data_IF_852394628885
#
_entry.id   IF_852394628885
#
_cell.length_a   1.000
_cell.length_b   1.000
_cell.length_c   1.000
_cell.angle_alpha   90.00
_cell.angle_beta   90.00
_cell.angle_gamma   90.00
#
_symmetry.space_group_name_H-M   'P 1'
#
loop_
_entity.id
_entity.type
_entity.pdbx_description
1 polymer ?
#
# COMPACT_ATOMS: atom_id res chain seq x y z
N UNK A 1 -45.69 -25.73 22.76
CA UNK A 1 -46.41 -26.16 24.69
C UNK A 1 -47.25 -25.48 24.57
N UNK A 2 -48.87 -25.57 24.64
CA UNK A 2 -49.51 -24.89 25.50
C UNK A 2 -49.56 -25.56 26.36
N UNK A 3 -49.60 -24.89 27.37
CA UNK A 3 -50.34 -25.04 29.23
C UNK A 3 -51.65 -25.05 28.83
N UNK A 4 -52.21 -26.60 29.11
CA UNK A 4 -54.03 -26.58 29.14
C UNK A 4 -53.85 -26.50 30.56
N UNK A 5 -55.41 -26.58 30.97
CA UNK A 5 -56.02 -25.98 32.50
C UNK A 5 -55.97 -26.90 33.36
N UNK A 6 -55.10 -27.88 32.89
CA UNK A 6 -54.79 -28.42 34.22
C UNK A 6 -53.35 -28.64 34.34
N UNK A 7 -52.85 -27.75 33.81
CA UNK A 7 -51.33 -27.19 34.31
C UNK A 7 -50.53 -27.75 34.16
N UNK A 8 -50.56 -29.33 33.05
CA UNK A 8 -49.49 -30.15 32.39
C UNK A 8 -49.19 -29.82 31.28
N UNK A 9 -48.04 -29.72 31.30
CA UNK A 9 -47.30 -29.75 29.60
C UNK A 9 -47.63 -30.88 28.60
N UNK A 10 -49.01 -30.99 28.07
CA UNK A 10 -49.02 -31.61 26.91
C UNK A 10 -47.83 -31.42 25.17
N UNK A 11 -47.64 -32.63 25.71
CA UNK A 11 -46.52 -32.78 24.05
C UNK A 11 -47.52 -33.32 23.36
N UNK A 12 -48.04 -32.62 22.03
CA UNK A 12 -49.12 -32.88 21.36
C UNK A 12 -48.36 -33.46 19.67
N UNK A 13 -47.83 -35.00 20.16
CA UNK A 13 -47.27 -35.48 18.72
C UNK A 13 -48.50 -35.93 17.83
N UNK A 14 -48.27 -34.67 16.84
CA UNK A 14 -49.47 -35.46 15.34
C UNK A 14 -49.31 -33.74 14.89
N UNK A 15 -48.05 -33.46 14.76
CA UNK A 15 -48.26 -32.30 13.65
C UNK A 15 -46.92 -33.05 12.59
N UNK A 16 -47.18 -33.16 11.33
CA UNK A 16 -45.80 -33.32 10.49
C UNK A 16 -44.95 -31.88 10.53
N UNK A 17 -43.56 -32.43 10.56
CA UNK A 17 -42.52 -31.99 10.74
C UNK A 17 -41.83 -32.07 9.08
N UNK A 18 -41.74 -31.01 8.84
CA UNK A 18 -40.82 -31.65 7.74
C UNK A 18 -41.36 -30.06 6.43
N UNK A 19 -40.54 -29.83 5.17
CA UNK A 19 -40.92 -28.84 3.90
C UNK A 19 -42.37 -29.31 3.41
N UNK A 20 -43.40 -28.36 3.59
CA UNK A 20 -44.08 -28.55 2.44
C UNK A 20 -44.44 -27.68 1.32
N UNK A 21 -43.20 -26.55 0.86
CA UNK A 21 -42.97 -26.21 -0.20
C UNK A 21 -41.93 -25.99 -0.48
N UNK A 22 -41.33 -26.34 -2.45
CA UNK A 22 -39.99 -25.99 -3.09
C UNK A 22 -40.12 -25.32 -3.86
N UNK A 23 -38.71 -23.99 -3.86
CA UNK A 23 -38.99 -23.33 -5.16
C UNK A 23 -37.22 -23.46 -5.48
N UNK A 24 -37.25 -24.15 -6.55
CA UNK A 24 -35.31 -24.17 -7.47
C UNK A 24 -35.39 -22.82 -7.86
N UNK A 25 -34.25 -22.06 -7.73
CA UNK A 25 -33.70 -21.31 -8.40
C UNK A 25 -32.28 -21.16 -9.46
N UNK A 26 -32.76 -21.45 -10.56
CA UNK A 26 -31.68 -21.15 -11.19
C UNK A 26 -31.04 -20.26 -11.84
N UNK A 27 -29.61 -19.19 -11.51
CA UNK A 27 -29.23 -18.20 -11.98
C UNK A 27 -28.08 -18.40 -12.96
N UNK A 28 -28.20 -18.02 -14.09
CA UNK A 28 -27.38 -18.42 -15.38
C UNK A 28 -26.00 -16.87 -14.90
N UNK A 29 -25.03 -16.95 -15.03
CA UNK A 29 -23.97 -15.80 -15.18
C UNK A 29 -23.14 -16.24 -16.43
N UNK A 30 -22.95 -15.07 -17.74
CA UNK A 30 -22.27 -15.23 -17.90
C UNK A 30 -21.09 -14.55 -18.15
N UNK A 31 -19.82 -15.14 -18.19
CA UNK A 31 -18.50 -15.27 -17.78
C UNK A 31 -17.71 -15.62 -17.31
N UNK A 32 -16.15 -15.67 -16.87
CA UNK A 32 -15.09 -16.46 -16.50
C UNK A 32 -14.51 -15.66 -15.39
N UNK A 33 -13.89 -16.22 -14.23
CA UNK A 33 -12.72 -15.30 -13.58
C UNK A 33 -11.47 -16.43 -13.71
N UNK A 34 -10.63 -15.08 -13.58
CA UNK A 34 -9.28 -14.82 -13.97
C UNK A 34 -8.35 -13.97 -12.91
N UNK A 35 -6.81 -14.77 -12.41
CA UNK A 35 -6.45 -13.99 -11.14
C UNK A 35 -4.70 -13.97 -12.45
N UNK A 36 -4.54 -13.03 -12.17
CA UNK A 36 -3.17 -12.51 -12.65
C UNK A 36 -1.69 -12.79 -11.64
N UNK A 37 -0.71 -12.74 -12.39
CA UNK A 37 0.40 -12.70 -12.01
C UNK A 37 0.97 -11.29 -12.16
N UNK A 38 2.08 -10.68 -11.21
CA UNK A 38 2.39 -9.35 -11.19
C UNK A 38 3.29 -8.87 -12.43
N UNK A 39 3.58 -10.10 -13.43
CA UNK A 39 4.31 -9.95 -14.86
C UNK A 39 3.37 -9.98 -16.15
N UNK A 40 2.72 -10.09 -16.18
CA UNK A 40 1.85 -10.69 -17.22
C UNK A 40 0.11 -9.97 -17.53
N UNK A 41 0.25 -9.04 -18.06
CA UNK A 41 -1.42 -8.42 -18.12
C UNK A 41 -2.03 -9.60 -19.07
N UNK A 42 -3.51 -9.38 -19.42
CA UNK A 42 -3.65 -10.14 -20.42
C UNK A 42 -3.91 -9.56 -21.97
N UNK A 43 -3.81 -10.65 -23.07
CA UNK A 43 -3.22 -10.05 -24.42
C UNK A 43 -4.53 -9.67 -25.14
N UNK A 44 -5.39 -9.91 -24.91
CA UNK A 44 -7.25 -9.83 -25.24
C UNK A 44 -8.12 -9.54 -23.84
N UNK A 45 -8.50 -8.17 -23.63
CA UNK A 45 -10.20 -7.90 -22.82
C UNK A 45 -10.83 -8.05 -23.63
N UNK A 46 -11.87 -8.97 -23.33
CA UNK A 46 -13.52 -8.89 -23.02
C UNK A 46 -14.05 -7.83 -22.48
N UNK A 47 -14.75 -7.08 -23.23
CA UNK A 47 -15.72 -6.22 -23.09
C UNK A 47 -16.13 -5.87 -21.46
N UNK A 48 -16.69 -6.83 -20.90
CA UNK A 48 -17.09 -7.65 -19.97
C UNK A 48 -16.45 -7.61 -18.69
N UNK A 49 -15.08 -7.31 -18.67
CA UNK A 49 -14.15 -7.66 -17.16
C UNK A 49 -14.13 -6.26 -16.22
N UNK A 50 -14.54 -6.74 -15.43
CA UNK A 50 -14.32 -5.89 -13.78
C UNK A 50 -13.33 -6.21 -13.51
N UNK A 51 -11.90 -5.47 -13.94
CA UNK A 51 -10.57 -6.27 -13.44
C UNK A 51 -10.29 -5.40 -11.96
N UNK A 52 -10.00 -6.02 -11.07
CA UNK A 52 -9.84 -5.83 -9.77
C UNK A 52 -8.26 -6.34 -9.27
N UNK A 53 -7.25 -5.18 -9.00
CA UNK A 53 -5.88 -5.00 -8.52
C UNK A 53 -5.66 -5.72 -7.19
N UNK A 54 -6.43 -7.09 -7.02
CA UNK A 54 -5.83 -7.27 -5.33
C UNK A 54 -4.59 -7.63 -5.41
N UNK A 55 -3.63 -8.40 -4.21
CA UNK A 55 -2.51 -8.87 -4.22
C UNK A 55 -2.37 -9.90 -4.96
N UNK A 56 -1.31 -9.58 -6.14
CA UNK A 56 -1.57 -10.95 -7.30
C UNK A 56 -0.49 -11.91 -6.62
N UNK A 57 -1.14 -13.19 -7.28
CA UNK A 57 -0.57 -14.18 -7.24
C UNK A 57 1.03 -14.54 -7.20
N UNK A 58 1.87 -14.65 -6.50
CA UNK A 58 3.37 -14.48 -6.37
C UNK A 58 4.08 -15.59 -6.87
N UNK A 59 3.14 -17.04 -7.07
CA UNK A 59 3.77 -18.35 -8.36
C UNK A 59 2.42 -18.76 -9.03
N UNK A 60 2.46 -19.22 -9.82
CA UNK A 60 1.72 -20.27 -10.82
C UNK A 60 0.75 -20.88 -9.96
N UNK A 61 1.15 -21.95 -8.83
CA UNK A 61 0.70 -22.69 -8.19
C UNK A 61 -0.62 -21.57 -7.45
N UNK A 62 -0.52 -20.69 -6.83
CA UNK A 62 -1.23 -19.62 -6.04
C UNK A 62 -2.11 -19.10 -6.95
N UNK A 63 -1.71 -18.74 -8.04
CA UNK A 63 -2.64 -18.29 -9.35
C UNK A 63 -4.01 -19.52 -9.61
N UNK A 64 -3.40 -20.69 -9.73
CA UNK A 64 -4.22 -21.66 -10.30
C UNK A 64 -5.52 -21.56 -8.88
N UNK A 65 -5.21 -21.57 -8.01
CA UNK A 65 -6.02 -22.34 -6.45
C UNK A 65 -6.92 -21.38 -6.40
N UNK A 66 -6.56 -19.52 -6.62
CA UNK A 66 -7.15 -18.47 -6.48
C UNK A 66 -8.33 -18.30 -7.53
N UNK A 67 -7.79 -18.48 -8.76
CA UNK A 67 -8.46 -18.29 -10.03
C UNK A 67 -9.71 -19.70 -9.39
N UNK A 68 -9.21 -20.93 -9.45
CA UNK A 68 -10.53 -21.95 -8.78
C UNK A 68 -11.60 -21.57 -7.94
N UNK A 69 -10.63 -20.88 -6.59
CA UNK A 69 -11.82 -20.86 -5.87
C UNK A 69 -12.58 -19.92 -6.70
N UNK A 70 -12.28 -18.37 -6.53
CA UNK A 70 -12.96 -17.20 -7.61
C UNK A 70 -14.19 -17.76 -8.46
N UNK A 71 -13.97 -18.98 -9.00
CA UNK A 71 -14.91 -19.21 -10.04
C UNK A 71 -15.65 -19.87 -9.79
N UNK A 72 -15.12 -20.93 -8.32
CA UNK A 72 -16.41 -21.28 -7.52
C UNK A 72 -17.33 -20.59 -6.77
N UNK A 73 -17.02 -19.29 -6.53
CA UNK A 73 -17.70 -18.02 -5.51
C UNK A 73 -18.68 -17.77 -6.54
N UNK A 74 -17.96 -17.26 -8.23
CA UNK A 74 -18.72 -16.97 -9.29
C UNK A 74 -20.24 -17.98 -8.97
N UNK A 75 -19.78 -19.16 -9.38
CA UNK A 75 -20.97 -19.79 -9.67
C UNK A 75 -21.61 -20.15 -8.46
N UNK A 76 -21.49 -19.60 -7.67
CA UNK A 76 -22.13 -19.69 -5.99
C UNK A 76 -23.93 -19.41 -6.31
N UNK A 77 -24.85 -19.82 -5.79
CA UNK A 77 -26.04 -19.27 -5.99
C UNK A 77 -26.63 -19.68 -7.71
N UNK A 78 -25.94 -20.79 -7.89
CA UNK A 78 -26.74 -21.14 -9.80
C UNK A 78 -27.52 -22.43 -9.29
N UNK A 79 -27.52 -23.09 -8.12
CA UNK A 79 -28.43 -24.30 -8.11
C UNK A 79 -29.02 -24.21 -6.36
N UNK A 80 -29.47 -22.75 -6.00
CA UNK A 80 -30.44 -23.21 -4.92
C UNK A 80 -31.57 -23.55 -5.03
N UNK A 81 -31.96 -24.53 -3.54
CA UNK A 81 -33.57 -25.03 -3.87
C UNK A 81 -33.74 -24.24 -2.21
N UNK A 82 -34.79 -23.17 -1.88
CA UNK A 82 -35.99 -22.81 -1.10
C UNK A 82 -36.34 -23.25 -0.65
N UNK A 83 -36.06 -24.09 0.45
CA UNK A 83 -37.75 -25.17 1.33
C UNK A 83 -37.87 -24.56 2.69
N UNK A 84 -39.28 -24.58 2.38
CA UNK A 84 -40.52 -23.64 3.15
C UNK A 84 -41.34 -25.00 4.39
N UNK A 85 -41.31 -24.81 5.01
CA UNK A 85 -41.91 -25.91 5.96
C UNK A 85 -41.94 -24.91 7.53
N UNK A 86 -41.88 -26.28 8.45
CA UNK A 86 -41.69 -26.20 10.14
C UNK A 86 -40.47 -26.86 10.61
N UNK A 87 -39.62 -27.27 9.95
CA UNK A 87 -37.83 -27.42 10.19
C UNK A 87 -37.22 -26.93 11.06
N UNK A 88 -37.23 -26.77 12.89
CA UNK A 88 -36.17 -25.64 13.12
C UNK A 88 -34.77 -25.94 13.52
N UNK A 89 -34.30 -27.35 12.58
CA UNK A 89 -33.26 -27.61 12.65
C UNK A 89 -32.26 -27.71 11.21
N UNK A 90 -33.16 -26.91 10.14
CA UNK A 90 -32.43 -26.36 8.97
C UNK A 90 -31.98 -24.99 8.87
N UNK A 91 -31.15 -24.88 9.99
CA UNK A 91 -30.12 -23.67 10.18
C UNK A 91 -28.98 -23.40 8.79
N UNK A 92 -28.94 -22.34 8.87
CA UNK A 92 -27.87 -22.23 7.93
C UNK A 92 -26.54 -22.84 8.54
N UNK A 93 -25.79 -23.22 8.09
CA UNK A 93 -24.30 -23.98 8.07
C UNK A 93 -24.64 -26.09 7.97
N UNK A 94 -26.10 -26.08 8.62
CA UNK A 94 -26.33 -27.38 8.76
C UNK A 94 -26.71 -28.08 7.47
N UNK A 95 -26.36 -29.55 7.47
CA UNK A 95 -26.72 -30.20 6.36
C UNK A 95 -27.73 -31.32 6.79
N UNK A 96 -28.66 -31.73 6.02
CA UNK A 96 -29.76 -32.76 6.07
C UNK A 96 -29.80 -33.70 5.11
N UNK A 97 -30.76 -34.89 4.79
CA UNK A 97 -30.99 -35.26 3.76
C UNK A 97 -32.52 -35.17 3.27
N UNK A 98 -33.00 -34.68 2.35
CA UNK A 98 -34.31 -34.64 1.77
C UNK A 98 -35.06 -36.23 1.19
N UNK A 99 -35.68 -36.43 2.16
CA UNK A 99 -36.29 -37.87 1.92
C UNK A 99 -37.35 -37.57 0.89
N UNK A 100 -37.34 -38.10 -0.14
CA UNK A 100 -38.57 -37.90 -1.17
C UNK A 100 -37.99 -37.02 -2.38
N UNK A 101 -39.18 -36.67 -3.27
CA UNK A 101 -39.15 -35.32 -4.50
C UNK A 101 -40.54 -34.92 -3.95
N UNK A 102 -39.80 -33.68 -3.35
CA UNK A 102 -40.61 -32.50 -2.81
C UNK A 102 -40.09 -31.57 -4.17
N UNK A 103 -41.79 -31.29 -5.23
CA UNK A 103 -41.42 -30.50 -6.23
C UNK A 103 -40.44 -30.27 -7.07
N UNK A 104 -39.44 -29.57 -7.35
CA UNK A 104 -38.11 -29.23 -8.04
C UNK A 104 -37.07 -29.80 -7.56
N UNK A 105 -37.33 -29.76 -6.15
CA UNK A 105 -35.79 -30.45 -5.30
C UNK A 105 -36.10 -31.75 -5.53
N UNK A 106 -34.72 -32.75 -6.22
CA UNK A 106 -34.64 -33.69 -5.68
C UNK A 106 -33.79 -34.72 -4.50
N UNK A 107 -34.08 -35.44 -4.12
CA UNK A 107 -34.15 -36.05 -2.87
C UNK A 107 -32.04 -36.49 -2.70
N UNK A 108 -31.77 -36.12 -1.66
CA UNK A 108 -30.36 -35.85 -1.88
C UNK A 108 -29.89 -34.98 -0.30
N UNK A 109 -28.86 -35.26 -0.25
CA UNK A 109 -28.02 -34.32 0.61
C UNK A 109 -27.82 -33.05 0.74
N UNK A 110 -28.15 -31.86 1.32
CA UNK A 110 -28.17 -30.57 0.95
C UNK A 110 -27.31 -29.97 2.56
N UNK A 111 -27.15 -28.80 1.97
CA UNK A 111 -26.32 -28.03 3.03
C UNK A 111 -27.33 -26.37 3.15
N UNK A 112 -27.64 -25.92 4.09
CA UNK A 112 -28.57 -24.53 4.52
C UNK A 112 -27.10 -23.53 4.33
N UNK A 113 -27.80 -22.70 3.44
CA UNK A 113 -26.59 -21.68 3.60
C UNK A 113 -27.38 -20.20 3.90
N UNK A 114 -29.25 -20.16 3.68
CA UNK A 114 -29.25 -18.84 4.51
C UNK A 114 -30.80 -19.59 5.22
N UNK A 115 -31.19 -19.58 6.66
CA UNK A 115 -32.17 -19.82 7.34
C UNK A 115 -33.04 -18.49 8.03
N UNK A 116 -34.68 -19.00 7.51
CA UNK A 116 -35.19 -17.29 7.63
C UNK A 116 -36.50 -18.16 9.06
N UNK A 117 -36.40 -18.14 9.89
CA UNK A 117 -37.32 -18.65 10.84
C UNK A 117 -38.25 -17.40 11.73
N UNK A 118 -39.87 -18.01 11.59
CA UNK A 118 -40.62 -16.89 12.20
C UNK A 118 -41.49 -17.50 13.22
N UNK A 119 -41.48 -17.21 14.13
CA UNK A 119 -41.98 -17.92 15.52
C UNK A 119 -43.04 -16.78 15.94
N UNK A 120 -44.52 -17.32 15.38
CA UNK A 120 -45.65 -16.72 16.63
C UNK A 120 -45.69 -17.19 17.82
N UNK A 121 -45.93 -16.51 18.41
CA UNK A 121 -46.58 -16.64 20.34
C UNK A 121 -47.75 -16.32 20.35
N UNK A 122 -48.46 -17.47 21.04
CA UNK A 122 -50.25 -17.37 21.52
C UNK A 122 -49.43 -16.16 22.84
N UNK A 123 -51.15 -15.43 22.86
CA UNK A 123 -51.11 -14.62 23.80
C UNK A 123 -52.22 -15.45 25.08
N UNK A 124 -52.11 -14.73 26.09
CA UNK A 124 -53.25 -15.80 26.78
C UNK A 124 -54.46 -15.51 26.53
N UNK A 125 -55.27 -14.86 26.06
CA UNK A 125 -56.48 -15.00 25.23
C UNK A 125 -57.04 -16.08 24.74
N UNK A 126 -55.55 -16.50 23.58
CA UNK A 126 -55.39 -17.21 22.77
C UNK A 126 -54.46 -18.13 22.29
N UNK A 127 -53.94 -18.79 23.34
CA UNK A 127 -52.73 -19.58 23.70
C UNK A 127 -52.46 -20.78 22.52
N UNK A 128 -53.63 -20.94 21.90
CA UNK A 128 -53.25 -21.81 20.40
C UNK A 128 -52.67 -21.12 19.23
N UNK A 129 -52.77 -19.93 18.84
CA UNK A 129 -52.36 -19.18 17.78
C UNK A 129 -50.28 -19.39 17.70
N UNK A 130 -49.93 -20.24 18.37
CA UNK A 130 -48.41 -20.37 18.59
C UNK A 130 -48.71 -21.19 17.13
N UNK A 131 -47.29 -20.55 16.27
CA UNK A 131 -46.84 -21.24 15.19
C UNK A 131 -45.74 -20.37 15.01
N UNK A 132 -44.98 -21.97 14.17
CA UNK A 132 -43.54 -21.73 13.42
C UNK A 132 -43.44 -22.17 11.95
N UNK A 133 -42.79 -21.19 12.12
CA UNK A 133 -42.68 -21.02 10.16
C UNK A 133 -41.18 -21.12 9.81
N UNK A 134 -40.20 -21.98 9.33
CA UNK A 134 -38.95 -21.87 8.33
C UNK A 134 -39.35 -21.76 7.44
N UNK A 135 -38.20 -21.04 6.71
CA UNK A 135 -37.42 -20.35 4.81
C UNK A 135 -36.12 -20.92 4.54
N UNK A 136 -35.67 -21.94 4.18
CA UNK A 136 -34.44 -22.62 4.57
C UNK A 136 -34.12 -22.51 2.68
N UNK A 137 -32.87 -21.83 2.69
CA UNK A 137 -32.09 -21.85 0.95
C UNK A 137 -30.91 -22.87 1.62
N UNK A 138 -31.18 -23.59 0.53
CA UNK A 138 -30.04 -24.87 0.71
C UNK A 138 -29.50 -25.26 -0.81
N UNK A 139 -28.13 -25.57 -0.81
CA UNK A 139 -27.73 -26.28 -2.23
C UNK A 139 -27.12 -27.50 -1.97
N UNK A 140 -27.29 -27.96 -3.14
CA UNK A 140 -26.25 -29.85 -2.99
C UNK A 140 -25.28 -29.65 -2.01
N UNK A 141 -25.12 -31.08 -1.10
CA UNK A 141 -24.23 -30.91 -0.11
C UNK A 141 -22.21 -30.85 -1.07
N UNK A 142 -22.56 -31.85 -2.44
CA UNK A 142 -21.38 -32.15 -3.09
C UNK A 142 -20.79 -30.50 -3.66
N UNK A 143 -21.86 -29.38 -3.96
CA UNK A 143 -21.47 -27.95 -4.51
C UNK A 143 -20.52 -27.29 -3.22
N UNK A 144 -19.28 -27.12 -3.32
CA UNK A 144 -18.54 -26.34 -2.70
C UNK A 144 -18.78 -25.03 -2.57
N UNK A 145 -19.09 -24.68 -1.40
CA UNK A 145 -19.32 -23.12 -0.84
C UNK A 145 -18.00 -22.00 -0.35
N UNK A 146 -18.52 -21.35 -1.30
CA UNK A 146 -17.60 -20.37 -1.49
C UNK A 146 -18.24 -18.49 -1.13
N UNK A 147 -17.63 -18.21 -0.07
CA UNK A 147 -18.07 -16.72 0.28
C UNK A 147 -18.04 -15.79 -1.19
N UNK A 148 -18.84 -15.35 -1.86
CA UNK A 148 -18.85 -14.14 -3.05
C UNK A 148 -17.63 -13.26 -2.32
N UNK A 149 -16.57 -12.67 -2.80
CA UNK A 149 -16.01 -11.80 -3.00
C UNK A 149 -16.41 -10.52 -2.56
N UNK A 150 -16.10 -9.57 -1.40
CA UNK A 150 -16.95 -8.80 -0.85
C UNK A 150 -16.81 -7.73 -1.88
N UNK A 151 -17.88 -6.83 -2.41
CA UNK A 151 -17.83 -5.69 -3.27
C UNK A 151 -16.33 -4.94 -3.33
N UNK A 152 -15.86 -4.27 -4.32
CA UNK A 152 -14.24 -3.60 -3.77
C UNK A 152 -14.84 -2.28 -3.85
N UNK A 153 -14.37 -2.42 -2.32
CA UNK A 153 -14.06 -0.60 -1.79
C UNK A 153 -13.03 0.31 -3.08
N UNK A 154 -13.35 1.52 -2.99
CA UNK A 154 -12.22 2.35 -3.79
C UNK A 154 -11.17 2.27 -2.30
N UNK A 155 -9.80 2.09 -2.88
CA UNK A 155 -8.83 1.78 -1.94
C UNK A 155 -7.86 2.89 -2.17
N UNK A 156 -7.75 4.26 -1.18
CA UNK A 156 -7.02 4.89 -1.61
C UNK A 156 -5.25 4.90 -2.28
N UNK A 157 -5.15 4.98 -3.01
CA UNK A 157 -3.62 4.53 -4.28
C UNK A 157 -2.41 4.87 -3.37
N UNK A 158 -2.05 6.28 -2.81
CA UNK A 158 -1.67 7.01 -1.95
C UNK A 158 -1.92 7.68 -0.54
N UNK A 159 -1.23 7.88 0.45
CA UNK A 159 -1.60 8.41 1.14
C UNK A 159 -0.53 9.18 2.10
N UNK A 160 -0.49 9.65 3.12
CA UNK A 160 0.34 10.20 3.63
C UNK A 160 0.90 9.71 5.32
N UNK A 161 1.86 9.48 5.39
CA UNK A 161 1.97 8.80 6.69
C UNK A 161 3.33 10.12 7.45
N UNK A 162 4.12 9.47 8.54
CA UNK A 162 5.08 10.15 9.05
C UNK A 162 5.64 9.21 9.51
N UNK A 163 7.50 9.57 9.13
CA UNK A 163 8.07 8.70 9.70
C UNK A 163 8.54 8.71 11.24
N UNK A 164 8.75 7.37 12.00
CA UNK A 164 9.21 7.72 13.17
C UNK A 164 10.33 7.03 13.56
N UNK A 165 10.65 7.15 14.66
CA UNK A 165 11.99 6.75 15.65
C UNK A 165 11.44 6.18 16.64
N UNK A 166 12.12 4.54 16.60
CA UNK A 166 11.62 3.57 17.70
C UNK A 166 12.10 3.77 19.01
N UNK A 167 13.35 4.45 18.91
CA UNK A 167 14.39 4.58 20.68
C UNK A 167 13.52 6.20 21.10
N UNK A 168 12.62 6.57 20.10
CA UNK A 168 12.22 7.85 20.92
C UNK A 168 12.98 9.45 20.09
N UNK A 169 14.18 8.96 19.41
CA UNK A 169 14.98 10.20 19.22
C UNK A 169 14.42 11.28 17.84
N UNK A 170 14.68 11.73 18.25
CA UNK A 170 14.26 13.06 17.38
C UNK A 170 14.66 13.76 16.42
N UNK A 171 16.44 12.87 16.52
CA UNK A 171 17.35 12.99 15.57
C UNK A 171 17.42 12.23 14.60
N UNK A 172 17.67 11.13 14.63
CA UNK A 172 17.93 9.75 14.11
C UNK A 172 16.40 8.94 13.93
N UNK A 173 15.96 8.49 12.51
CA UNK A 173 14.89 8.00 12.68
C UNK A 173 15.07 6.35 12.89
N UNK A 174 14.16 5.50 13.15
CA UNK A 174 14.77 4.24 13.07
C UNK A 174 14.71 3.46 11.22
N UNK A 175 15.79 2.80 10.96
CA UNK A 175 16.37 2.40 9.84
C UNK A 175 16.90 1.01 9.82
N UNK A 176 16.12 0.41 9.26
CA UNK A 176 16.60 -1.20 9.86
C UNK A 176 17.95 -1.63 8.96
N UNK A 177 18.28 -2.65 8.98
CA UNK A 177 19.60 -3.59 8.20
C UNK A 177 19.36 -3.81 7.19
N UNK A 178 18.17 -3.13 6.25
CA UNK A 178 18.02 -3.25 4.88
C UNK A 178 17.97 -1.97 4.72
N UNK A 179 17.68 -0.26 5.23
CA UNK A 179 17.34 0.39 4.85
C UNK A 179 15.85 1.07 4.77
N UNK A 180 15.09 0.47 5.45
CA UNK A 180 13.31 0.32 5.74
C UNK A 180 13.09 1.31 7.13
N UNK A 181 12.19 2.37 6.87
CA UNK A 181 11.85 3.50 8.10
C UNK A 181 10.44 2.55 8.43
N UNK A 182 10.44 2.78 9.80
CA UNK A 182 9.66 2.66 10.59
C UNK A 182 8.62 3.95 10.16
N UNK A 183 7.55 4.06 10.31
CA UNK A 183 6.14 4.69 9.52
C UNK A 183 4.94 4.87 10.44
N UNK A 184 4.53 5.95 10.55
CA UNK A 184 2.72 6.02 11.28
C UNK A 184 2.11 6.18 10.15
N UNK A 185 1.10 6.02 9.39
CA UNK A 185 0.33 6.46 8.44
C UNK A 185 -0.68 7.36 9.51
N UNK A 186 -1.63 8.37 8.96
CA UNK A 186 -2.37 9.20 9.35
C UNK A 186 -3.72 9.37 10.17
N UNK A 187 -3.80 7.87 9.25
CA UNK A 187 -5.37 7.58 9.74
C UNK A 187 -5.50 6.17 10.78
N UNK A 188 -3.97 5.87 11.06
CA UNK A 188 -4.14 4.98 12.35
C UNK A 188 -2.91 5.73 13.43
N UNK A 189 -2.98 4.94 14.64
CA UNK A 189 -2.39 5.08 15.29
C UNK A 189 -1.03 3.54 15.33
N UNK A 190 -1.13 3.15 14.75
CA UNK A 190 0.06 1.88 14.90
C UNK A 190 1.06 2.49 13.63
N UNK A 191 2.58 2.06 14.19
CA UNK A 191 3.87 2.09 13.60
C UNK A 191 4.41 0.74 12.86
N UNK A 192 3.77 1.19 11.58
CA UNK A 192 5.01 -0.03 10.57
C UNK A 192 5.96 -0.01 10.82
N UNK A 193 7.04 -0.92 11.08
CA UNK A 193 8.61 -0.88 11.36
C UNK A 193 9.34 -0.99 10.12
N UNK A 194 8.44 -1.72 9.46
CA UNK A 194 9.52 -2.00 7.92
C UNK A 194 9.08 -1.09 6.75
N UNK A 195 8.95 -0.12 6.51
CA UNK A 195 8.88 0.22 4.92
C UNK A 195 9.62 0.50 4.20
N UNK A 196 9.42 -0.14 2.88
CA UNK A 196 10.86 0.21 1.75
C UNK A 196 10.76 1.68 1.33
N UNK A 197 11.74 2.28 1.08
CA UNK A 197 11.67 3.58 0.06
C UNK A 197 12.19 3.58 -1.38
N UNK A 198 11.01 4.00 -2.18
CA UNK A 198 11.22 4.26 -3.10
C UNK A 198 12.47 5.02 -3.85
N UNK A 199 13.70 4.28 -4.29
CA UNK A 199 15.15 5.05 -4.11
C UNK A 199 15.35 5.00 -5.62
N UNK A 200 16.46 5.81 -6.16
CA UNK A 200 16.97 5.49 -7.38
C UNK A 200 18.03 5.16 -6.82
N UNK A 201 17.93 3.55 -7.23
CA UNK A 201 19.34 2.56 -6.87
C UNK A 201 20.10 2.94 -5.51
N UNK A 202 20.29 2.27 -4.97
CA UNK A 202 21.67 2.19 -4.19
C UNK A 202 22.27 0.97 -3.27
N UNK A 203 21.67 -0.23 -3.77
CA UNK A 203 22.02 -1.29 -3.55
C UNK A 203 23.08 -2.03 -2.71
N UNK A 204 22.84 -2.05 -1.62
CA UNK A 204 24.25 -2.54 -0.42
C UNK A 204 24.94 -4.01 -1.22
N UNK A 205 26.16 -4.37 -1.51
CA UNK A 205 26.50 -5.84 -1.36
C UNK A 205 26.63 -5.98 -3.31
N UNK A 206 26.20 -5.15 -3.94
CA UNK A 206 26.22 -5.38 -5.48
C UNK A 206 27.66 -5.17 -5.92
N UNK A 207 28.39 -5.72 -6.76
CA UNK A 207 29.69 -5.24 -7.75
C UNK A 207 29.25 -3.73 -7.86
N UNK A 208 28.84 -3.12 -8.44
CA UNK A 208 28.22 -2.22 -8.93
C UNK A 208 27.45 -1.00 -7.86
N UNK A 209 27.21 -0.46 -6.91
CA UNK A 209 26.56 0.38 -6.27
C UNK A 209 26.65 1.42 -7.33
N UNK A 210 25.39 1.99 -7.13
CA UNK A 210 25.05 3.46 -7.76
C UNK A 210 23.93 3.76 -7.64
N UNK A 211 23.43 4.68 -7.51
CA UNK A 211 22.57 5.76 -7.65
C UNK A 211 22.58 6.92 -5.88
N UNK A 212 21.21 6.87 -5.25
CA UNK A 212 21.27 8.35 -4.29
C UNK A 212 20.40 7.63 -3.27
N UNK A 213 20.65 8.28 -1.86
CA UNK A 213 20.35 7.76 -0.79
C UNK A 213 20.50 9.27 0.20
N UNK A 214 19.06 9.84 0.52
CA UNK A 214 19.19 11.12 1.29
C UNK A 214 18.62 10.11 2.69
N UNK A 215 19.35 10.09 3.72
CA UNK A 215 18.34 9.48 4.89
C UNK A 215 17.29 10.32 5.30
N UNK A 216 15.62 9.72 5.12
CA UNK A 216 14.80 10.56 5.85
C UNK A 216 15.02 11.18 7.45
N UNK A 217 14.42 12.17 7.73
CA UNK A 217 14.58 12.53 9.51
C UNK A 217 13.29 12.12 10.36
N UNK A 218 13.45 11.95 11.52
CA UNK A 218 12.38 11.83 12.36
C UNK A 218 10.91 12.82 11.88
N UNK A 219 9.96 12.62 12.69
CA UNK A 219 8.78 13.52 11.84
C UNK A 219 8.19 13.44 10.14
N UNK A 220 9.66 13.34 9.39
CA UNK A 220 9.34 13.75 7.72
C UNK A 220 7.92 13.27 7.79
N UNK A 221 6.98 13.76 6.78
CA UNK A 221 5.81 13.80 6.22
C UNK A 221 6.19 12.95 4.81
N UNK A 222 5.72 12.34 4.41
CA UNK A 222 5.92 11.25 3.42
C UNK A 222 4.75 10.88 2.39
N UNK A 223 4.64 10.22 1.15
CA UNK A 223 3.69 9.74 0.81
C UNK A 223 4.01 7.76 0.92
N UNK A 224 2.82 7.10 0.82
CA UNK A 224 3.12 5.63 1.15
C UNK A 224 2.37 5.72 -0.39
N UNK A 225 2.88 4.91 -1.25
CA UNK A 225 2.19 3.82 -2.62
C UNK A 225 1.92 2.41 -1.95
N UNK A 226 0.47 1.98 -2.58
CA UNK A 226 0.77 0.41 -2.61
C UNK A 226 1.15 -0.19 -3.77
N UNK A 227 1.98 -0.98 -4.01
CA UNK A 227 2.49 -1.12 -5.39
C UNK A 227 1.08 -2.33 -5.65
N UNK A 228 0.47 -2.38 -6.85
CA UNK A 228 -0.98 -2.87 -7.41
C UNK A 228 -1.90 -3.28 -6.32
N UNK A 229 -2.05 -1.23 -5.56
CA UNK A 229 -3.09 -1.94 -4.45
C UNK A 229 -2.98 -2.71 -3.49
N UNK A 230 -1.94 -3.09 -3.10
CA UNK A 230 -1.66 -3.84 -2.27
C UNK A 230 -0.78 -3.75 -0.84
N UNK A 231 -1.56 -3.33 0.09
CA UNK A 231 -0.81 -2.68 1.25
C UNK A 231 0.41 -3.01 2.07
N UNK A 232 0.39 -4.81 1.45
CA UNK A 232 1.33 -5.65 1.91
C UNK A 232 2.50 -5.36 1.33
N UNK A 233 2.77 -4.76 0.09
CA UNK A 233 3.34 -3.98 -0.81
C UNK A 233 3.72 -2.69 -0.54
N UNK A 234 3.73 -1.81 0.27
CA UNK A 234 3.67 -0.52 0.46
C UNK A 234 5.17 0.16 0.42
N UNK A 235 5.42 1.41 -0.34
CA UNK A 235 6.97 2.01 0.01
C UNK A 235 6.27 3.53 -0.11
N UNK A 236 7.50 4.01 0.54
CA UNK A 236 7.39 5.71 0.40
C UNK A 236 8.11 5.87 -0.76
N UNK A 237 7.03 6.52 -1.51
CA UNK A 237 6.89 7.42 -2.80
C UNK A 237 8.07 8.60 -2.82
N UNK A 238 7.97 9.16 -1.93
CA UNK A 238 8.60 10.03 -1.58
C UNK A 238 7.84 11.28 -0.55
N UNK A 239 8.82 12.44 -0.49
CA UNK A 239 8.52 13.40 0.42
C UNK A 239 7.39 14.40 0.69
N UNK A 240 6.40 14.27 1.33
CA UNK A 240 5.47 15.08 1.20
C UNK A 240 5.51 16.57 2.06
N UNK A 241 5.44 17.27 1.45
CA UNK A 241 6.03 18.79 1.46
C UNK A 241 5.04 19.51 2.52
N UNK A 242 5.03 20.14 3.54
CA UNK A 242 4.66 20.62 4.48
C UNK A 242 4.84 22.30 5.06
N UNK A 243 3.75 22.79 5.97
CA UNK A 243 4.37 24.23 6.67
C UNK A 243 5.39 24.04 7.46
N UNK A 244 5.91 23.14 7.95
CA UNK A 244 6.61 22.80 9.03
C UNK A 244 8.19 22.75 8.34
N UNK A 245 7.75 21.95 6.82
CA UNK A 245 9.37 21.62 6.70
C UNK A 245 8.97 22.33 4.69
N UNK A 246 9.22 23.43 4.52
CA UNK A 246 9.02 24.05 3.68
C UNK A 246 10.25 23.96 2.08
N UNK A 247 10.00 24.20 0.78
CA UNK A 247 10.70 23.67 0.13
C UNK A 247 11.96 25.07 0.14
N UNK A 248 13.34 24.77 -0.32
CA UNK A 248 14.31 25.63 -0.35
C UNK A 248 14.55 26.28 -1.70
N UNK A 249 13.47 25.91 -2.71
CA UNK A 249 13.09 26.22 -3.69
C UNK A 249 11.57 26.52 -3.88
N UNK A 250 11.45 28.39 -4.16
CA UNK A 250 10.27 28.76 -4.08
C UNK A 250 10.06 29.97 -5.04
N UNK A 251 9.18 30.73 -5.44
CA UNK A 251 9.02 31.70 -6.26
C UNK A 251 10.38 32.67 -6.35
N UNK A 252 10.68 33.10 -5.14
CA UNK A 252 11.68 33.99 -4.20
C UNK A 252 12.70 33.40 -5.51
N UNK A 253 13.02 32.12 -5.72
CA UNK A 253 14.35 31.44 -6.31
C UNK A 253 13.77 30.45 -7.59
N UNK A 254 13.08 30.23 -8.12
CA UNK A 254 12.59 29.51 -8.76
C UNK A 254 13.63 29.35 -10.35
N UNK A 255 14.42 29.65 -9.73
CA UNK A 255 15.89 29.43 -11.40
C UNK A 255 16.72 28.60 -10.89
N UNK A 256 16.18 28.78 -9.21
CA UNK A 256 17.81 27.66 -8.44
C UNK A 256 17.27 26.19 -8.68
N UNK A 257 18.13 25.13 -8.75
CA UNK A 257 18.43 23.65 -8.97
C UNK A 257 18.70 23.19 -7.74
N UNK A 258 18.15 22.60 -6.00
CA UNK A 258 19.41 22.67 -5.22
C UNK A 258 19.06 21.19 -4.55
N UNK A 259 20.47 20.83 -4.13
CA UNK A 259 20.57 19.26 -3.46
C UNK A 259 21.29 19.80 -2.19
N UNK A 260 20.70 19.55 -1.10
CA UNK A 260 20.83 20.15 0.33
C UNK A 260 21.09 18.83 1.00
N UNK A 261 22.18 18.71 1.82
CA UNK A 261 22.08 17.34 2.62
C UNK A 261 21.81 18.25 4.28
N UNK A 262 21.74 17.17 5.01
CA UNK A 262 20.90 17.12 6.63
C UNK A 262 22.67 17.93 7.17
N UNK A 263 23.60 17.80 6.50
CA UNK A 263 24.50 19.07 7.34
C UNK A 263 24.50 20.59 6.31
N UNK A 264 23.60 20.91 5.79
CA UNK A 264 23.69 22.15 5.04
C UNK A 264 24.70 22.28 4.02
N UNK A 265 25.20 20.79 3.88
CA UNK A 265 26.15 20.58 2.33
C UNK A 265 25.37 20.66 1.39
N UNK A 266 25.93 21.88 0.32
CA UNK A 266 24.88 22.40 -0.85
C UNK A 266 25.30 21.92 -2.22
N UNK A 267 25.13 21.66 -3.21
CA UNK A 267 25.33 21.74 -4.78
C UNK A 267 23.83 22.46 -5.37
N UNK A 268 24.28 23.43 -5.82
CA UNK A 268 23.32 24.26 -6.35
C UNK A 268 23.67 24.71 -8.01
N UNK A 269 22.64 24.68 -9.00
CA UNK A 269 22.97 25.12 -10.21
C UNK A 269 21.74 26.19 -10.45
N UNK A 270 21.81 27.14 -10.32
CA UNK A 270 21.44 28.41 -11.06
C UNK A 270 21.26 28.74 -12.43
N UNK A 271 20.23 28.58 -12.95
CA UNK A 271 19.53 29.02 -14.51
C UNK A 271 19.26 30.76 -14.72
N UNK A 272 19.33 31.19 -13.69
CA UNK A 272 19.48 32.71 -13.96
C UNK A 272 19.83 33.36 -15.20
N UNK A 273 18.92 33.70 -16.05
CA UNK A 273 19.31 35.01 -16.96
C UNK A 273 20.58 35.42 -17.12
N UNK A 274 21.59 35.31 -17.60
CA UNK A 274 23.04 36.50 -17.93
C UNK A 274 23.77 36.12 -16.84
N UNK A 275 23.38 35.31 -16.20
CA UNK A 275 24.14 35.39 -14.24
C UNK A 275 24.11 33.91 -13.98
N UNK A 276 23.85 32.57 -15.00
CA UNK A 276 24.18 31.42 -14.36
C UNK A 276 25.00 31.21 -13.52
N UNK A 277 25.46 30.26 -12.19
CA UNK A 277 26.35 29.87 -11.85
C UNK A 277 25.92 28.43 -10.86
N UNK A 278 27.11 28.00 -11.05
CA UNK A 278 26.87 26.33 -9.83
C UNK A 278 27.54 26.72 -8.99
N UNK A 279 27.10 26.80 -7.75
CA UNK A 279 27.67 26.03 -6.25
C UNK A 279 27.49 25.12 -5.83
N UNK A 280 28.69 25.18 -5.16
CA UNK A 280 29.61 24.01 -4.24
C UNK A 280 29.92 24.48 -3.40
N UNK A 281 29.29 24.29 -2.11
CA UNK A 281 29.62 24.72 -0.33
C UNK A 281 29.31 23.82 0.81
N UNK A 282 30.08 23.95 1.98
CA UNK A 282 29.75 23.40 3.10
C UNK A 282 29.24 24.20 3.83
N UNK A 283 29.00 23.51 5.26
CA UNK A 283 27.83 24.09 6.38
C UNK A 283 27.95 25.64 6.30
N UNK A 284 27.08 26.04 6.28
CA UNK A 284 27.19 28.01 6.58
C UNK A 284 27.95 28.95 5.49
N UNK A 285 28.31 27.99 4.67
CA UNK A 285 28.86 29.22 3.48
C UNK A 285 30.05 29.19 3.43
N UNK A 286 30.94 28.69 4.88
CA UNK A 286 32.28 29.21 5.17
C UNK A 286 32.86 28.31 4.53
N UNK A 287 33.02 27.42 3.75
CA UNK A 287 33.63 26.97 2.34
C UNK A 287 33.24 26.58 1.04
N UNK A 288 33.12 27.23 -0.14
CA UNK A 288 32.76 27.43 -1.42
C UNK A 288 33.38 27.41 -2.16
N UNK A 289 32.99 26.76 -3.50
CA UNK A 289 33.69 26.61 -4.68
C UNK A 289 32.33 27.33 -5.58
N UNK A 290 32.41 28.34 -5.98
CA UNK A 290 31.68 29.18 -7.45
C UNK A 290 32.16 28.83 -8.90
N UNK A 291 31.41 28.73 -9.17
CA UNK A 291 31.20 28.65 -11.23
C UNK A 291 30.47 29.46 -11.53
N UNK A 292 31.49 30.84 -11.59
CA UNK A 292 30.36 32.27 -12.46
C UNK A 292 30.59 32.54 -14.65
N UNK A 293 29.55 32.13 -14.44
CA UNK A 293 29.05 32.33 -15.79
C UNK A 293 29.29 33.61 -16.57
N UNK A 294 28.43 34.35 -16.06
CA UNK A 294 28.40 35.86 -16.10
C UNK A 294 28.98 36.36 -17.97
N UNK A 295 28.16 36.44 -18.38
CA UNK A 295 28.19 36.96 -19.83
C UNK A 295 29.40 38.78 -19.86
N UNK A 296 29.73 39.05 -18.85
CA UNK A 296 30.50 39.89 -19.14
C UNK A 296 31.65 39.91 -17.79
N UNK A 297 32.12 39.39 -17.41
CA UNK A 297 32.47 38.72 -16.25
C UNK A 297 32.64 37.80 -15.96
N UNK A 298 32.63 36.50 -16.12
CA UNK A 298 33.04 34.86 -15.72
C UNK A 298 34.62 34.70 -14.87
N UNK A 299 34.00 34.39 -13.31
CA UNK A 299 35.14 33.94 -12.59
C UNK A 299 34.81 32.66 -11.80
N UNK A 300 36.39 32.32 -11.62
CA UNK A 300 35.80 31.07 -10.34
C UNK A 300 36.22 31.77 -9.16
N UNK A 301 35.48 31.20 -8.31
CA UNK A 301 35.47 31.66 -6.37
C UNK A 301 35.72 30.48 -5.60
N UNK A 302 37.05 30.29 -5.34
CA UNK A 302 37.76 29.14 -4.07
C UNK A 302 37.80 30.05 -2.90
N UNK A 303 36.66 29.56 -2.20
CA UNK A 303 36.72 30.35 -0.88
C UNK A 303 36.81 29.49 0.33
N UNK A 304 38.07 29.64 1.16
CA UNK A 304 38.04 29.02 2.40
C UNK A 304 37.97 30.05 3.82
N UNK A 305 36.44 30.72 4.23
CA UNK A 305 36.65 31.93 5.13
C UNK A 305 37.16 31.44 6.33
N UNK A 306 37.17 30.32 6.92
CA UNK A 306 37.93 29.28 8.29
C UNK A 306 38.87 28.67 8.08
N UNK A 307 40.02 28.88 8.65
CA UNK A 307 41.33 27.92 8.41
C UNK A 307 41.86 28.02 6.91
N UNK A 308 42.93 26.90 6.22
CA UNK A 308 43.66 26.74 5.75
C UNK A 308 43.07 26.28 4.32
N UNK A 309 43.24 27.01 3.38
CA UNK A 309 43.52 26.41 1.82
C UNK A 309 44.79 25.63 1.69
N UNK A 310 44.97 24.44 1.67
CA UNK A 310 46.33 23.05 0.99
C UNK A 310 46.05 22.74 -0.42
N UNK A 311 46.65 23.31 -1.41
CA UNK A 311 47.01 22.99 -2.71
C UNK A 311 48.13 21.82 -2.85
N UNK A 312 47.81 20.70 -3.61
CA UNK A 312 48.84 19.45 -3.50
C UNK A 312 48.54 19.04 -5.19
N UNK A 313 49.49 19.22 -5.63
CA UNK A 313 49.58 18.03 -7.13
C UNK A 313 51.20 17.08 -6.61
N UNK A 314 50.99 15.76 -7.41
CA UNK A 314 51.92 14.65 -7.34
C UNK A 314 52.59 14.99 -8.18
N UNK A 315 53.08 15.90 -9.44
CA UNK A 315 53.77 16.35 -10.06
C UNK A 315 53.99 18.11 -10.06
N UNK A 316 53.40 18.93 -10.76
CA UNK A 316 53.39 20.24 -11.20
C UNK A 316 52.23 20.61 -10.94
N UNK A 317 52.01 21.83 -10.20
CA UNK A 317 51.06 22.79 -10.28
C UNK A 317 51.33 24.03 -10.77
N UNK A 318 50.94 24.48 -11.82
CA UNK A 318 50.86 24.99 -13.13
C UNK A 318 49.22 26.32 -13.19
N UNK A 319 49.98 27.50 -12.77
CA UNK A 319 49.01 28.66 -12.78
C UNK A 319 49.31 29.66 -14.20
N UNK A 320 48.59 29.73 -15.48
CA UNK A 320 48.82 29.94 -16.47
C UNK A 320 48.09 31.32 -16.76
N UNK A 321 48.21 32.15 -17.54
CA UNK A 321 47.42 32.98 -18.28
C UNK A 321 47.61 33.81 -19.60
N UNK A 322 46.86 33.09 -20.76
CA UNK A 322 46.56 33.03 -22.03
C UNK A 322 47.03 34.49 -22.21
N UNK A 323 45.91 35.44 -22.18
CA UNK A 323 46.28 36.83 -22.67
C UNK A 323 46.89 38.16 -21.82
N UNK A 324 46.59 37.59 -20.48
CA UNK A 324 47.53 38.76 -19.79
C UNK A 324 48.48 38.01 -18.75
N UNK A 325 48.73 39.13 -17.72
CA UNK A 325 49.34 38.87 -16.67
C UNK A 325 48.71 37.69 -15.56
N UNK A 326 49.35 37.14 -14.62
CA UNK A 326 48.60 36.44 -13.54
C UNK A 326 49.14 37.37 -12.67
N UNK A 327 47.48 37.80 -11.37
CA UNK A 327 48.17 38.60 -10.66
C UNK A 327 48.20 38.00 -8.92
N UNK A 328 48.45 37.98 -7.51
CA UNK A 328 48.59 37.31 -7.10
C UNK A 328 48.31 38.68 -6.04
N UNK A 329 47.10 38.76 -4.98
CA UNK A 329 47.08 39.68 -4.49
C UNK A 329 46.72 39.48 -2.75
N UNK A 330 47.77 39.92 -2.26
CA UNK A 330 47.34 39.73 -0.49
C UNK A 330 47.43 40.69 0.28
N UNK A 331 46.98 40.97 1.52
CA UNK A 331 47.41 41.58 2.50
C UNK A 331 47.74 41.52 3.70
N UNK A 332 48.18 40.46 3.63
CA UNK A 332 49.51 39.71 4.51
C UNK A 332 50.54 39.19 3.97
N UNK A 333 51.40 38.16 4.14
CA UNK A 333 52.64 38.26 4.02
C UNK A 333 52.67 36.95 3.33
N UNK A 334 52.74 36.91 1.62
CA UNK A 334 52.41 35.81 0.32
C UNK A 334 53.99 35.09 0.71
N UNK A 335 54.39 33.91 1.36
CA UNK A 335 55.45 33.27 1.39
C UNK A 335 55.46 31.87 0.07
N UNK A 336 56.37 31.98 -0.75
CA UNK A 336 56.90 31.61 -1.84
C UNK A 336 58.01 30.67 -1.50
N UNK A 337 58.41 29.24 -1.26
CA UNK A 337 59.36 28.64 -0.77
C UNK A 337 59.40 27.14 -1.72
N UNK A 338 60.30 26.93 -2.63
CA UNK A 338 60.33 25.36 -2.84
C UNK A 338 61.71 24.98 -1.87
N UNK A 339 60.91 23.91 -1.58
CA UNK A 339 61.78 23.13 -0.64
C UNK A 339 61.77 21.79 -2.10
N UNK A 340 63.35 21.14 -2.39
CA UNK A 340 64.03 20.27 -2.98
C UNK A 340 63.83 19.33 -2.24
N UNK A 341 62.75 18.27 -2.46
CA UNK A 341 62.82 17.08 -1.16
C UNK A 341 64.16 15.97 -1.97
N UNK A 342 65.07 16.23 -1.68
CA UNK A 342 66.67 15.27 -2.44
C UNK A 342 65.82 13.90 -2.36
#
# INVERSE_FOLDING_TARGET
SVTDKDGLVHEHKTGFVGFTQCQSHHRFRMGGSQVHMNAHPPTSVSSAQRSYFEPAAHNPAEQFERTGNLELAYQQGKNEVTLVGNVAEANAGYSFSLNGKLGTAKGGDYTCIRSKQVYKQGCANDPKQVAYHSESVCVPRGEPIRIAPPEHSPKPMVFTATVRSLSGSKTNPHLDTQGQYATQVHFDNQVTESVKRLTQYACRGQKQPTGLHFPLLPDSNVLIGCMNNDPDQSYILGFALNDTQPSVVTSANNAQNVLCSRGQNLLMFDDTLHTPHIVLQTLAGNQHLVLHGDKKQPYIHWLAQLGAMNIFAAKDIQLGSVKSAIRLLTNKTFIASAKQQL
#
